data_IF_575496474298
#
_entry.id   IF_575496474298
#
_cell.length_a   1.000
_cell.length_b   1.000
_cell.length_c   1.000
_cell.angle_alpha   90.00
_cell.angle_beta   90.00
_cell.angle_gamma   90.00
#
_symmetry.space_group_name_H-M   'P 1'
#
loop_
_entity.id
_entity.type
_entity.pdbx_description
1 polymer ?
#
# COMPACT_ATOMS: atom_id res chain seq x y z
N UNK A 1 -14.84 -34.16 -37.38
CA UNK A 1 -14.95 -33.89 -36.17
C UNK A 1 -13.70 -33.02 -35.30
N UNK A 2 -12.65 -32.95 -35.97
CA UNK A 2 -11.46 -32.51 -35.32
C UNK A 2 -11.43 -30.91 -35.63
N UNK A 3 -12.07 -30.34 -36.23
CA UNK A 3 -12.43 -28.24 -36.59
C UNK A 3 -13.60 -28.37 -35.35
N UNK A 4 -14.40 -28.90 -34.91
CA UNK A 4 -15.33 -28.58 -33.28
C UNK A 4 -14.72 -28.45 -32.05
N UNK A 5 -13.79 -29.51 -32.00
CA UNK A 5 -12.90 -29.77 -30.74
C UNK A 5 -11.67 -27.86 -30.37
N UNK A 6 -11.15 -27.81 -31.62
CA UNK A 6 -10.60 -26.77 -31.35
C UNK A 6 -11.11 -25.30 -30.63
N UNK A 7 -12.73 -25.02 -31.37
CA UNK A 7 -13.47 -24.21 -31.25
C UNK A 7 -14.27 -23.95 -29.65
N UNK A 8 -14.31 -25.09 -28.87
CA UNK A 8 -14.49 -25.65 -27.51
C UNK A 8 -13.03 -24.90 -26.55
N UNK A 9 -12.62 -25.13 -27.11
CA UNK A 9 -10.51 -25.06 -26.47
C UNK A 9 -10.75 -23.51 -26.00
N UNK A 10 -10.87 -22.82 -27.51
CA UNK A 10 -10.84 -21.40 -27.19
C UNK A 10 -11.80 -20.59 -27.01
N UNK A 11 -13.24 -20.91 -26.51
CA UNK A 11 -13.68 -20.29 -25.66
C UNK A 11 -13.89 -20.43 -23.97
N UNK A 12 -13.68 -21.93 -23.84
CA UNK A 12 -12.74 -22.29 -22.48
C UNK A 12 -11.97 -21.39 -21.70
N UNK A 13 -10.67 -21.32 -22.78
CA UNK A 13 -9.50 -20.34 -22.39
C UNK A 13 -9.73 -18.54 -22.36
N UNK A 14 -10.75 -18.64 -23.26
CA UNK A 14 -11.59 -17.58 -23.18
C UNK A 14 -12.31 -16.80 -21.82
N UNK A 15 -12.93 -17.60 -21.35
CA UNK A 15 -13.92 -17.30 -19.88
C UNK A 15 -12.79 -17.34 -19.30
N UNK A 16 -11.61 -18.02 -18.94
CA UNK A 16 -10.96 -18.25 -17.50
C UNK A 16 -9.90 -17.08 -17.66
N UNK A 17 -10.06 -16.14 -18.36
CA UNK A 17 -9.05 -14.80 -18.71
C UNK A 17 -10.42 -13.81 -18.06
N UNK A 18 -11.11 -13.71 -17.92
CA UNK A 18 -12.32 -12.80 -17.25
C UNK A 18 -12.38 -12.39 -16.00
N UNK A 19 -11.78 -13.77 -15.11
CA UNK A 19 -11.63 -13.79 -14.30
C UNK A 19 -10.71 -13.61 -12.91
N UNK A 20 -9.80 -12.79 -13.54
CA UNK A 20 -8.32 -12.61 -12.77
C UNK A 20 -8.82 -11.47 -11.51
N UNK A 21 -9.26 -12.02 -10.19
CA UNK A 21 -9.83 -10.68 -9.51
C UNK A 21 -8.26 -9.38 -9.60
N UNK A 22 -8.99 -8.23 -9.77
CA UNK A 22 -7.91 -7.54 -9.90
C UNK A 22 -7.94 -6.51 -8.39
N UNK A 23 -6.24 -7.13 -7.90
CA UNK A 23 -5.68 -6.92 -7.20
C UNK A 23 -5.41 -5.20 -6.63
N UNK A 24 -6.89 -4.42 -7.72
CA UNK A 24 -6.53 -2.97 -7.54
C UNK A 24 -7.65 -2.38 -6.41
N UNK A 25 -8.83 -2.99 -6.50
CA UNK A 25 -9.37 -2.59 -5.51
C UNK A 25 -9.52 -3.51 -3.98
N UNK A 26 -8.52 -3.57 -3.55
CA UNK A 26 -8.18 -3.74 -2.25
C UNK A 26 -8.41 -2.65 -0.89
N UNK A 27 -8.69 -2.32 0.07
CA UNK A 27 -8.23 -1.10 0.73
C UNK A 27 -6.46 -1.59 0.89
N UNK A 28 -5.67 -0.63 0.79
CA UNK A 28 -4.20 -0.76 1.00
C UNK A 28 -3.88 0.49 1.96
N UNK A 29 -2.83 -0.06 2.87
CA UNK A 29 -1.90 1.27 3.57
C UNK A 29 -0.88 1.08 3.18
N UNK A 30 0.05 1.85 3.04
CA UNK A 30 1.30 2.17 2.92
C UNK A 30 1.91 3.30 3.71
N UNK A 31 3.40 3.23 3.32
CA UNK A 31 4.44 4.23 4.56
C UNK A 31 5.30 4.40 3.73
N UNK A 32 6.00 5.63 3.42
CA UNK A 32 7.53 5.68 3.49
C UNK A 32 8.46 5.85 4.05
N UNK A 33 8.08 6.09 5.10
CA UNK A 33 8.41 6.56 6.67
C UNK A 33 8.51 5.99 7.82
N UNK A 34 7.95 4.65 7.75
CA UNK A 34 7.26 3.38 8.94
C UNK A 34 8.34 2.59 8.64
N UNK A 35 9.19 2.90 9.88
CA UNK A 35 10.16 1.86 10.40
C UNK A 35 9.72 1.55 12.15
N UNK A 36 10.26 0.14 12.56
CA UNK A 36 10.17 -0.27 13.93
C UNK A 36 11.08 0.93 14.65
N UNK A 37 10.03 1.18 15.93
CA UNK A 37 10.13 2.12 16.80
C UNK A 37 10.24 3.52 16.23
N UNK A 38 9.74 3.49 15.08
CA UNK A 38 9.93 5.23 14.78
C UNK A 38 8.45 5.56 14.30
N UNK A 39 8.66 7.10 14.19
CA UNK A 39 7.13 7.32 13.61
C UNK A 39 6.89 7.21 11.97
N UNK A 40 5.98 7.23 11.77
CA UNK A 40 5.65 7.06 10.15
C UNK A 40 3.88 7.66 9.65
N UNK A 41 3.44 7.94 8.52
CA UNK A 41 2.19 8.71 7.93
C UNK A 41 2.17 7.26 7.11
N UNK A 42 1.29 6.91 7.84
CA UNK A 42 0.39 5.57 7.13
C UNK A 42 -0.81 6.00 6.37
N UNK A 43 -0.78 6.16 4.62
CA UNK A 43 -1.99 6.00 3.73
C UNK A 43 -2.81 4.87 3.39
N UNK A 44 -4.22 5.28 3.94
CA UNK A 44 -4.79 4.12 3.20
C UNK A 44 -5.58 4.65 2.17
N UNK A 45 -5.35 3.83 0.79
CA UNK A 45 -6.28 3.76 -0.26
C UNK A 45 -7.32 2.82 -0.04
N UNK A 46 -8.55 3.20 -0.84
CA UNK A 46 -9.92 3.01 -0.15
C UNK A 46 -10.66 3.15 -1.35
N UNK A 47 -10.39 2.39 -2.45
CA UNK A 47 -11.66 2.34 -3.62
C UNK A 47 -12.91 2.33 -3.32
N UNK A 48 -13.96 3.10 -3.99
CA UNK A 48 -15.53 2.70 -3.99
C UNK A 48 -15.36 1.33 -5.08
N UNK A 49 -16.09 0.41 -4.53
CA UNK A 49 -15.89 -0.98 -5.77
C UNK A 49 -17.73 -0.88 -6.07
N UNK A 50 -18.27 -0.50 -5.50
CA UNK A 50 -20.03 -0.16 -5.73
C UNK A 50 -19.98 0.14 -7.09
N UNK A 51 -21.09 -0.33 -8.12
CA UNK A 51 -21.41 0.51 -9.55
C UNK A 51 -22.44 1.59 -9.41
N UNK A 52 -22.98 1.52 -7.38
CA UNK A 52 -23.94 2.76 -7.65
C UNK A 52 -23.91 3.46 -6.33
N UNK A 53 -23.37 2.97 -5.33
CA UNK A 53 -22.97 3.62 -4.13
C UNK A 53 -21.57 4.00 -3.85
N UNK A 54 -21.48 5.48 -3.08
CA UNK A 54 -20.56 6.14 -2.88
C UNK A 54 -20.06 5.31 -1.62
N UNK A 55 -18.59 5.65 -1.39
CA UNK A 55 -18.28 5.32 -0.18
C UNK A 55 -18.62 6.77 0.35
N UNK A 56 -18.57 6.26 2.11
CA UNK A 56 -18.53 7.50 2.28
C UNK A 56 -18.66 7.44 4.54
N UNK A 57 -17.52 6.57 4.35
CA UNK A 57 -17.25 6.31 5.74
C UNK A 57 -15.94 5.14 5.58
N UNK A 58 -15.01 5.44 6.25
CA UNK A 58 -13.64 4.66 6.75
C UNK A 58 -13.66 4.09 8.19
N UNK A 59 -13.35 3.70 8.74
CA UNK A 59 -13.09 3.22 9.98
C UNK A 59 -12.32 2.08 10.09
N UNK A 60 -10.79 2.55 10.91
CA UNK A 60 -9.97 1.78 10.77
C UNK A 60 -9.38 1.32 12.52
N UNK A 61 -9.38 0.24 12.25
CA UNK A 61 -8.73 -0.28 13.87
C UNK A 61 -7.48 -0.23 14.29
N UNK A 62 -6.97 0.37 15.26
CA UNK A 62 -5.54 0.70 15.50
C UNK A 62 -5.47 -1.03 16.76
N UNK A 63 -3.78 -1.61 16.60
CA UNK A 63 -3.87 -3.11 17.44
C UNK A 63 -3.96 -2.67 18.90
N UNK A 64 -4.44 -3.26 19.69
CA UNK A 64 -5.02 -3.05 20.77
C UNK A 64 -3.33 -4.17 21.35
N UNK A 65 -2.95 -5.21 20.99
CA UNK A 65 -1.73 -5.92 21.50
C UNK A 65 -0.37 -5.19 20.76
N UNK A 66 -0.12 -4.01 20.63
CA UNK A 66 0.87 -3.14 20.29
C UNK A 66 0.29 -1.54 20.20
N UNK A 67 -0.39 -1.26 20.97
CA UNK A 67 -0.81 0.28 20.72
C UNK A 67 0.11 1.03 20.35
N UNK A 68 -0.62 2.44 19.53
CA UNK A 68 0.08 3.04 19.39
C UNK A 68 0.16 4.26 20.34
N UNK A 69 0.87 5.08 21.08
CA UNK A 69 1.09 6.08 21.78
C UNK A 69 0.32 7.55 21.77
N UNK A 70 0.75 7.91 20.11
CA UNK A 70 0.95 8.63 19.43
C UNK A 70 0.28 8.56 18.07
N UNK A 71 -1.09 9.13 17.77
CA UNK A 71 -2.04 9.24 16.26
C UNK A 71 -2.31 10.69 16.07
N UNK A 72 -1.95 11.05 15.22
CA UNK A 72 -3.02 11.82 14.24
C UNK A 72 -3.55 12.19 12.75
N UNK A 73 -4.68 12.53 13.16
CA UNK A 73 -5.35 12.26 11.54
C UNK A 73 -5.16 13.53 10.80
N UNK A 74 -4.35 13.48 9.69
CA UNK A 74 -4.43 14.60 8.35
C UNK A 74 -6.20 15.13 7.97
N UNK A 75 -6.36 16.01 7.90
CA UNK A 75 -7.47 16.65 7.28
C UNK A 75 -7.76 16.23 5.96
N UNK A 76 -9.32 15.96 5.66
CA UNK A 76 -9.52 15.87 4.51
C UNK A 76 -10.81 16.43 4.14
N UNK A 77 -10.30 17.36 3.09
CA UNK A 77 -11.36 18.44 2.68
C UNK A 77 -12.74 17.82 2.27
N UNK A 78 -13.77 17.92 3.07
CA UNK A 78 -15.52 17.53 2.91
C UNK A 78 -15.33 16.03 3.99
N UNK A 79 -14.76 15.58 4.96
CA UNK A 79 -14.71 14.37 5.51
C UNK A 79 -14.21 15.00 6.78
N UNK A 80 -14.96 14.65 7.97
CA UNK A 80 -14.73 14.51 9.19
C UNK A 80 -14.17 13.17 9.88
N UNK A 81 -13.28 13.50 10.51
CA UNK A 81 -12.29 12.53 10.95
C UNK A 81 -12.33 12.93 12.71
N UNK A 82 -13.21 11.44 13.34
CA UNK A 82 -12.63 11.13 14.83
C UNK A 82 -11.57 9.91 15.47
N UNK A 83 -11.22 10.15 16.28
CA UNK A 83 -10.30 9.10 16.83
C UNK A 83 -11.15 8.73 17.95
N UNK A 84 -10.89 7.20 18.66
CA UNK A 84 -12.03 6.66 19.41
C UNK A 84 -10.34 6.46 20.55
N UNK A 85 -10.80 7.04 21.49
CA UNK A 85 -9.58 6.00 22.57
C UNK A 85 -10.27 4.96 23.58
N UNK A 86 -9.26 4.46 23.94
CA UNK A 86 -10.00 3.00 24.59
C UNK A 86 -8.94 3.08 25.65
N UNK A 87 -9.33 2.41 27.08
CA UNK A 87 -8.64 2.76 28.06
C UNK A 87 -7.82 1.13 27.99
N UNK A 88 -6.13 0.70 28.58
CA UNK A 88 -5.99 -0.19 28.09
C UNK A 88 -6.29 -1.18 29.60
N UNK A 89 -6.48 -2.21 29.55
CA UNK A 89 -6.50 -3.00 30.47
C UNK A 89 -5.13 -3.15 32.06
N UNK A 90 -4.49 -2.96 31.29
CA UNK A 90 -2.93 -3.05 32.11
C UNK A 90 -2.09 -1.71 31.58
N UNK A 91 -1.61 -1.22 32.17
CA UNK A 91 -1.20 0.19 31.91
C UNK A 91 0.47 -0.24 30.80
N UNK A 92 0.78 0.34 30.38
CA UNK A 92 2.27 -0.12 29.46
C UNK A 92 3.31 1.10 29.70
N UNK A 93 4.37 0.43 29.71
CA UNK A 93 5.47 1.75 30.45
C UNK A 93 5.92 1.91 29.02
N UNK A 94 6.07 3.00 28.43
CA UNK A 94 6.85 3.33 27.41
C UNK A 94 8.22 4.48 27.54
N UNK A 95 8.69 5.04 26.70
CA UNK A 95 9.76 5.92 27.00
C UNK A 95 9.69 7.21 26.70
N UNK A 96 8.64 7.66 26.92
CA UNK A 96 7.77 9.12 27.11
C UNK A 96 6.79 8.72 28.49
N UNK A 97 6.90 7.62 29.21
CA UNK A 97 5.81 7.28 30.14
C UNK A 97 4.76 6.32 30.00
N UNK A 98 4.22 6.38 31.30
CA UNK A 98 2.87 5.31 31.43
C UNK A 98 1.61 5.47 30.50
N UNK A 99 1.49 4.91 29.66
CA UNK A 99 0.33 4.64 28.57
C UNK A 99 -1.00 3.81 29.08
N UNK A 100 -1.53 4.76 29.58
CA UNK A 100 -2.77 4.37 30.11
C UNK A 100 -4.41 4.03 28.99
N UNK A 101 -3.80 4.50 27.82
CA UNK A 101 -5.36 5.29 26.79
C UNK A 101 -4.41 4.85 25.75
N UNK A 102 -5.19 4.07 24.40
CA UNK A 102 -4.75 4.31 23.34
C UNK A 102 -5.31 4.89 22.29
N UNK A 103 -4.96 5.22 21.16
CA UNK A 103 -6.35 5.44 20.24
C UNK A 103 -6.69 4.08 19.91
N UNK A 104 -8.04 3.50 20.00
CA UNK A 104 -8.34 2.25 19.04
C UNK A 104 -8.99 2.19 17.68
N UNK A 105 -9.53 3.47 17.28
CA UNK A 105 -9.82 3.98 15.89
C UNK A 105 -9.97 5.57 15.52
N UNK A 106 -9.94 5.07 14.23
CA UNK A 106 -9.84 6.26 13.52
C UNK A 106 -11.28 6.16 12.23
N UNK A 107 -12.12 6.99 12.53
CA UNK A 107 -13.15 6.98 11.36
C UNK A 107 -13.07 8.32 11.04
N UNK A 108 -13.07 8.57 9.63
CA UNK A 108 -13.55 9.40 8.51
C UNK A 108 -14.78 8.97 7.80
N UNK A 109 -15.64 9.99 8.03
CA UNK A 109 -17.47 10.07 7.76
C UNK A 109 -17.22 11.41 6.59
N UNK A 110 -17.64 11.20 5.51
CA UNK A 110 -18.41 12.22 4.58
C UNK A 110 -18.80 13.33 5.54
N UNK A 111 -18.76 14.73 5.36
CA UNK A 111 -19.48 15.76 5.81
C UNK A 111 -21.12 15.49 5.18
N UNK A 112 -21.25 15.32 4.06
CA UNK A 112 -22.54 14.92 2.81
C UNK A 112 -22.40 13.97 1.72
N UNK A 113 -23.64 13.27 1.11
CA UNK A 113 -23.35 12.27 0.44
C UNK A 113 -22.63 12.64 -0.92
N UNK A 114 -22.17 14.23 -1.09
CA UNK A 114 -21.59 15.20 -2.14
C UNK A 114 -20.37 14.97 -2.13
N UNK A 115 -19.53 14.47 -0.86
CA UNK A 115 -18.28 14.64 -0.71
C UNK A 115 -18.12 13.22 -0.29
N UNK A 116 -18.65 12.01 -0.42
CA UNK A 116 -18.33 10.86 -0.86
C UNK A 116 -17.52 10.57 -2.17
N UNK A 117 -17.03 9.52 -1.98
CA UNK A 117 -16.08 8.95 -3.54
C UNK A 117 -16.93 7.86 -4.22
N UNK A 118 -17.51 8.51 -5.04
CA UNK A 118 -18.46 7.95 -6.07
C UNK A 118 -17.77 6.40 -6.69
N UNK A 119 -18.58 5.48 -7.38
CA UNK A 119 -18.15 4.60 -8.70
C UNK A 119 -17.25 4.74 -8.46
N UNK A 120 -16.04 4.16 -9.09
CA UNK A 120 -14.91 4.03 -9.78
C UNK A 120 -13.65 5.50 -9.03
N UNK A 121 -14.34 5.87 -8.29
CA UNK A 121 -13.38 6.55 -7.41
C UNK A 121 -12.61 5.93 -6.35
N UNK A 122 -11.22 6.52 -5.83
CA UNK A 122 -10.83 5.97 -4.53
C UNK A 122 -10.28 7.37 -3.58
N UNK A 123 -10.13 7.39 -2.42
CA UNK A 123 -9.52 8.30 -1.28
C UNK A 123 -8.73 7.66 -1.04
N UNK A 124 -7.82 8.72 -0.05
CA UNK A 124 -6.26 8.58 0.49
C UNK A 124 -7.06 9.46 1.92
N UNK A 125 -6.67 8.35 3.21
CA UNK A 125 -6.96 8.96 4.54
C UNK A 125 -5.57 8.58 4.57
N UNK A 126 -5.17 9.77 6.17
CA UNK A 126 -3.75 9.56 6.65
C UNK A 126 -3.85 10.02 7.38
N UNK A 127 -2.84 8.89 8.49
CA UNK A 127 -2.24 9.27 9.98
C UNK A 127 -1.39 9.37 10.11
N UNK A 128 -0.63 9.83 11.02
CA UNK A 128 0.65 10.01 11.49
C UNK A 128 0.70 9.08 12.73
N UNK A 129 1.30 8.14 12.95
CA UNK A 129 1.57 7.61 14.23
C UNK A 129 2.45 6.81 14.63
N UNK A 130 2.69 6.37 16.10
CA UNK A 130 3.94 6.02 16.52
C UNK A 130 4.61 6.68 18.07
N UNK A 131 5.12 5.64 18.35
CA UNK A 131 6.44 4.44 17.73
C UNK A 131 5.98 4.06 17.55
N UNK A 132 6.04 2.96 16.37
CA UNK A 132 5.43 1.90 15.55
C UNK A 132 5.69 0.68 16.18
N UNK A 133 5.56 -0.50 16.58
CA UNK A 133 5.79 -1.53 17.06
C UNK A 133 7.14 -2.38 16.49
N UNK A 134 8.22 -2.71 17.46
CA UNK A 134 9.17 -3.77 17.03
C UNK A 134 8.73 -5.38 16.48
N UNK A 135 7.61 -5.43 15.25
CA UNK A 135 7.24 -6.02 14.58
C UNK A 135 7.66 -5.84 13.32
N UNK A 136 7.71 -6.91 12.26
CA UNK A 136 7.96 -6.88 10.96
C UNK A 136 6.80 -6.29 9.93
N UNK A 137 5.40 -6.84 10.63
CA UNK A 137 4.57 -6.40 10.19
C UNK A 137 3.19 -5.77 11.20
N UNK A 138 2.15 -4.88 10.53
CA UNK A 138 1.34 -4.21 11.43
C UNK A 138 -0.34 -4.51 10.02
N UNK A 139 -1.29 -4.95 10.78
CA UNK A 139 -2.29 -5.04 10.28
C UNK A 139 -3.25 -4.17 10.52
N UNK A 140 -4.10 -3.35 9.60
CA UNK A 140 -4.97 -2.70 10.18
C UNK A 140 -6.32 -2.95 9.43
N UNK A 141 -7.06 -3.55 10.43
CA UNK A 141 -8.23 -3.82 9.98
C UNK A 141 -9.08 -2.26 9.67
N UNK A 142 -10.15 -2.84 9.05
CA UNK A 142 -11.06 -1.63 7.96
C UNK A 142 -12.42 -1.93 7.77
N UNK A 143 -13.66 -0.90 8.04
CA UNK A 143 -14.98 -1.14 7.77
C UNK A 143 -15.40 -0.34 7.05
N UNK A 144 -15.53 -0.36 5.49
CA UNK A 144 -15.81 0.58 4.69
C UNK A 144 -17.51 0.92 4.87
N UNK A 145 -17.81 2.13 4.37
CA UNK A 145 -19.59 2.27 4.90
C UNK A 145 -19.82 3.19 3.21
N UNK A 146 -20.60 2.40 2.86
CA UNK A 146 -21.55 2.86 1.47
C UNK A 146 -22.78 3.83 1.72
N UNK A 147 -23.02 4.84 0.91
CA UNK A 147 -24.26 5.40 1.04
C UNK A 147 -25.73 4.55 0.72
N UNK A 148 -25.42 3.37 0.50
CA UNK A 148 -26.76 2.23 0.41
C UNK A 148 -27.13 2.05 1.93
N UNK A 149 -25.93 2.37 2.70
CA UNK A 149 -26.12 1.82 4.03
C UNK A 149 -25.65 0.55 3.92
N UNK A 150 -24.77 -0.35 2.95
CA UNK A 150 -24.01 -1.41 3.29
C UNK A 150 -22.84 -1.22 3.15
N UNK A 151 -22.01 -2.24 4.57
CA UNK A 151 -20.71 -2.08 5.09
C UNK A 151 -20.11 -3.13 4.67
N UNK A 152 -18.57 -3.34 3.97
CA UNK A 152 -17.24 -4.58 3.85
C UNK A 152 -16.72 -4.17 5.10
N UNK A 153 -16.22 -5.52 5.15
CA UNK A 153 -15.09 -5.32 6.37
C UNK A 153 -13.93 -6.11 5.86
N UNK A 154 -12.84 -5.03 5.73
CA UNK A 154 -11.44 -5.37 5.31
C UNK A 154 -10.79 -5.97 6.51
N UNK A 155 -10.91 -7.21 7.18
CA UNK A 155 -10.59 -7.11 8.51
C UNK A 155 -9.82 -9.15 8.11
N UNK A 156 -9.84 -9.55 6.36
CA UNK A 156 -10.09 -10.97 6.61
C UNK A 156 -8.15 -11.38 6.78
N UNK A 157 -8.04 -12.39 6.77
CA UNK A 157 -5.92 -12.95 7.53
C UNK A 157 -5.53 -13.48 5.95
N UNK A 158 -4.36 -12.79 5.32
CA UNK A 158 -3.58 -13.16 4.34
C UNK A 158 -2.91 -14.14 5.13
N UNK A 159 -3.54 -15.66 4.75
CA UNK A 159 -2.50 -16.83 4.41
C UNK A 159 -1.36 -16.96 3.77
N UNK A 160 -0.07 -17.14 4.07
CA UNK A 160 0.92 -17.45 3.50
C UNK A 160 0.93 -19.13 2.37
N UNK A 161 0.52 -18.54 1.31
CA UNK A 161 0.38 -19.71 0.37
C UNK A 161 -0.90 -20.08 -0.27
N UNK A 162 -1.74 -19.35 0.50
CA UNK A 162 -3.54 -19.42 -0.09
C UNK A 162 -4.01 -18.78 -0.70
N UNK A 163 -4.88 -18.77 -1.57
CA UNK A 163 -5.35 -17.51 -2.87
C UNK A 163 -5.74 -16.35 -1.65
N UNK A 164 -5.76 -15.16 -2.57
CA UNK A 164 -5.62 -14.04 -1.58
C UNK A 164 -7.18 -13.69 -1.43
N UNK A 165 -7.37 -13.25 -0.06
CA UNK A 165 -8.87 -12.94 0.55
C UNK A 165 -9.58 -11.74 -0.10
N UNK A 166 -10.97 -11.78 -0.45
CA UNK A 166 -11.97 -11.06 -1.21
C UNK A 166 -11.63 -9.64 -0.21
N UNK A 167 -11.45 -9.79 0.67
CA UNK A 167 -11.33 -8.57 1.62
C UNK A 167 -9.94 -8.55 2.41
N UNK A 168 -9.14 -8.49 2.41
CA UNK A 168 -7.59 -8.90 3.12
C UNK A 168 -7.72 -7.12 4.39
N UNK A 169 -7.38 -7.49 5.43
CA UNK A 169 -6.87 -6.37 6.34
C UNK A 169 -5.69 -5.41 5.95
N UNK A 170 -5.57 -4.39 5.58
CA UNK A 170 -4.80 -3.66 5.03
C UNK A 170 -3.38 -3.74 6.00
N UNK A 171 -2.15 -3.87 5.52
CA UNK A 171 -0.73 -4.34 6.26
C UNK A 171 -0.01 -3.46 5.93
N UNK A 172 0.97 -3.20 6.77
CA UNK A 172 2.08 -2.53 6.22
C UNK A 172 3.38 -3.51 6.97
N UNK A 173 4.54 -3.76 5.95
CA UNK A 173 5.91 -4.18 6.30
C UNK A 173 6.71 -2.96 7.18
N UNK A 174 7.23 -3.26 8.42
CA UNK A 174 8.14 -2.28 9.43
C UNK A 174 9.69 -3.00 8.95
N UNK A 175 10.06 -2.01 8.07
CA UNK A 175 12.20 -2.43 8.36
C UNK A 175 12.27 -2.16 9.74
N UNK A 176 13.25 -3.26 9.95
CA UNK A 176 14.02 -2.34 10.98
C UNK A 176 14.67 -1.26 11.20
N UNK A 177 14.84 -0.37 12.45
CA UNK A 177 14.96 1.06 12.53
C UNK A 177 16.71 1.06 11.64
N UNK A 178 17.15 1.84 10.80
CA UNK A 178 18.69 1.78 10.92
C UNK A 178 19.36 2.14 11.98
N UNK A 179 20.44 1.38 11.99
CA UNK A 179 21.18 1.92 13.06
C UNK A 179 21.85 3.62 12.90
N UNK A 180 22.18 4.38 14.17
CA UNK A 180 22.80 5.90 13.89
C UNK A 180 24.15 5.14 13.15
N UNK A 181 24.37 5.79 12.37
CA UNK A 181 25.95 6.15 11.66
C UNK A 181 26.74 6.49 12.36
N UNK A 182 27.65 5.71 12.70
CA UNK A 182 28.64 6.69 13.63
C UNK A 182 29.03 7.82 13.15
N UNK A 183 28.37 9.24 13.49
CA UNK A 183 28.85 10.28 13.21
C UNK A 183 30.63 10.06 13.01
N UNK A 184 31.33 10.63 12.05
CA UNK A 184 32.64 10.83 11.82
C UNK A 184 32.72 11.79 12.64
N UNK A 185 33.59 12.36 13.55
CA UNK A 185 33.76 13.12 14.31
C UNK A 185 34.75 13.72 13.09
N UNK A 186 34.33 15.39 12.92
CA UNK A 186 35.31 16.08 11.53
C UNK A 186 36.56 16.06 12.30
N UNK A 187 37.88 15.96 11.49
CA UNK A 187 39.17 15.72 12.16
C UNK A 187 38.89 18.14 11.94
N UNK A 188 40.19 18.33 13.07
CA UNK A 188 40.28 19.86 13.12
C UNK A 188 40.62 20.23 11.98
N UNK A 189 40.48 21.87 11.72
CA UNK A 189 40.79 22.53 10.40
C UNK A 189 42.03 22.56 10.70
N UNK A 190 42.85 21.58 9.63
CA UNK A 190 44.65 22.49 8.79
C UNK A 190 44.56 23.16 7.90
N UNK A 191 44.91 24.14 7.79
CA UNK A 191 45.34 25.13 6.70
C UNK A 191 46.09 24.87 6.12
N UNK A 192 46.10 25.47 4.65
CA UNK A 192 46.89 25.78 4.02
C UNK A 192 47.41 24.75 2.94
N UNK A 193 47.23 25.07 1.44
CA UNK A 193 47.95 24.57 0.13
C UNK A 193 46.98 24.68 -0.77
N UNK A 194 47.11 25.99 -1.43
CA UNK A 194 46.60 26.09 -2.98
C UNK A 194 47.50 25.01 -3.70
N UNK A 195 47.24 24.47 -4.76
CA UNK A 195 47.36 23.96 -5.93
C UNK A 195 46.40 23.82 -7.14
N UNK A 196 46.52 24.17 -8.26
CA UNK A 196 46.10 24.43 -9.21
C UNK A 196 46.23 23.49 -10.85
N UNK A 197 45.25 23.26 -11.50
CA UNK A 197 45.62 22.46 -13.03
C UNK A 197 45.35 20.81 -12.55
N UNK A 198 44.27 20.36 -13.28
CA UNK A 198 44.38 20.30 -15.03
C UNK A 198 42.73 19.49 -14.90
N UNK A 199 42.00 20.35 -16.20
CA UNK A 199 41.02 19.57 -16.94
C UNK A 199 41.36 18.61 -17.80
N UNK A 200 40.42 17.20 -17.57
CA UNK A 200 40.29 16.39 -18.44
C UNK A 200 39.07 16.12 -19.00
N UNK A 201 38.29 16.04 -20.05
CA UNK A 201 36.76 15.50 -20.71
C UNK A 201 36.63 14.13 -20.35
N UNK A 202 35.21 13.85 -20.37
CA UNK A 202 34.69 12.85 -20.70
C UNK A 202 34.42 11.83 -19.99
N UNK A 203 32.88 11.57 -19.43
CA UNK A 203 31.91 10.80 -19.92
C UNK A 203 30.74 10.71 -19.05
N UNK A 204 29.55 10.88 -20.19
CA UNK A 204 28.38 11.05 -19.89
C UNK A 204 27.83 9.11 -19.95
N UNK A 205 27.78 8.77 -18.08
CA UNK A 205 27.17 7.63 -17.62
C UNK A 205 25.97 7.32 -17.32
N UNK A 206 24.73 7.74 -18.19
CA UNK A 206 23.89 7.13 -18.01
C UNK A 206 23.45 5.77 -18.34
N UNK A 207 23.27 5.14 -17.50
CA UNK A 207 22.81 3.46 -17.05
C UNK A 207 21.58 3.31 -17.37
N UNK A 208 20.78 3.41 -18.61
CA UNK A 208 19.22 2.70 -18.34
C UNK A 208 18.77 1.55 -17.37
N UNK A 209 17.63 1.02 -17.40
CA UNK A 209 17.70 -0.25 -16.81
C UNK A 209 17.66 -1.42 -18.31
N UNK A 210 18.33 -2.22 -17.98
CA UNK A 210 18.43 -3.52 -18.79
C UNK A 210 17.45 -4.66 -18.32
N UNK A 211 16.20 -4.45 -18.63
CA UNK A 211 14.75 -5.26 -17.80
C UNK A 211 13.78 -5.76 -19.16
N UNK A 212 13.59 -4.70 -20.29
CA UNK A 212 12.49 -4.99 -20.75
C UNK A 212 12.74 -5.67 -22.15
N UNK A 213 13.65 -6.19 -23.00
CA UNK A 213 13.80 -6.00 -24.30
C UNK A 213 13.31 -7.76 -24.71
N UNK A 214 14.54 -8.42 -23.82
CA UNK A 214 13.67 -10.18 -23.93
C UNK A 214 12.13 -10.39 -24.27
N UNK A 215 11.32 -9.73 -23.34
CA UNK A 215 9.72 -9.93 -23.49
C UNK A 215 9.27 -9.56 -24.97
N UNK A 216 9.67 -8.64 -25.28
CA UNK A 216 9.06 -7.79 -26.54
C UNK A 216 9.50 -9.51 -28.01
N UNK A 217 10.39 -9.98 -27.86
CA UNK A 217 11.28 -10.59 -28.61
C UNK A 217 10.24 -12.40 -29.00
N UNK A 218 9.96 -12.62 -27.84
CA UNK A 218 9.30 -13.66 -27.36
C UNK A 218 7.53 -13.26 -27.65
N UNK A 219 7.30 -11.95 -27.93
CA UNK A 219 5.93 -11.76 -28.47
C UNK A 219 5.95 -11.87 -29.94
N UNK A 220 6.94 -11.02 -30.32
CA UNK A 220 7.01 -10.97 -32.12
C UNK A 220 7.13 -12.73 -32.50
N UNK A 221 7.77 -13.43 -31.85
CA UNK A 221 7.93 -14.67 -32.60
C UNK A 221 6.66 -15.67 -32.70
N UNK A 222 6.05 -15.32 -31.45
CA UNK A 222 4.84 -15.69 -31.03
C UNK A 222 3.98 -15.42 -32.21
N UNK A 223 3.48 -13.91 -32.59
CA UNK A 223 2.37 -13.27 -33.63
C UNK A 223 3.17 -13.59 -34.72
N UNK A 224 4.27 -13.83 -35.58
CA UNK A 224 4.73 -14.51 -36.60
C UNK A 224 4.23 -15.93 -36.79
N UNK A 225 4.46 -17.19 -35.62
CA UNK A 225 4.07 -18.16 -36.01
C UNK A 225 2.19 -17.91 -35.92
N UNK A 226 1.56 -17.31 -35.51
CA UNK A 226 0.47 -17.66 -35.55
C UNK A 226 -0.08 -17.34 -36.70
N UNK A 227 0.74 -15.96 -37.64
CA UNK A 227 0.53 -15.37 -38.82
C UNK A 227 0.82 -16.17 -40.37
N UNK A 228 1.90 -17.05 -39.90
CA UNK A 228 2.47 -18.38 -40.63
C UNK A 228 1.52 -19.44 -40.99
N UNK A 229 0.49 -19.63 -39.54
CA UNK A 229 0.13 -20.83 -40.04
C UNK A 229 -1.79 -20.34 -40.43
N UNK A 230 -1.95 -19.16 -40.44
CA UNK A 230 -2.79 -18.71 -41.22
C UNK A 230 -2.60 -18.76 -42.67
N UNK A 231 -1.50 -18.65 -43.53
CA UNK A 231 -1.47 -18.94 -44.74
C UNK A 231 -1.38 -19.91 -45.47
N UNK A 232 -1.29 -21.09 -44.55
CA UNK A 232 -0.86 -22.62 -44.97
C UNK A 232 -1.96 -23.52 -44.89
N UNK A 233 -3.35 -22.91 -44.36
CA UNK A 233 -4.48 -23.24 -43.98
C UNK A 233 -5.40 -22.57 -44.93
#
# INVERSE_FOLDING_TARGET
MIRRSATAVLLAALLGLLMMPTAAAHVRVSSTDAAQGGYGVLTFRVPTESDTASTVGLTVTLPEDTPLASVSVQPVPGWTATRKEQKLDKPIETDDGTLTSYVSSVTWKADSDKNGLKPGEFGLFSISAGPLPEKAQLAFPATQRYSDGSTVAWDEITTGGGAEPEHPAPAIELPAAAAPSPTASAPPPTKSGSQDSAAADGSTGWLAPTGAVLAAIAVIIAVAALLRSRRSA
#
